data_IF_048645550739
#
_entry.id   IF_048645550739
#
_cell.length_a   1.000
_cell.length_b   1.000
_cell.length_c   1.000
_cell.angle_alpha   90.00
_cell.angle_beta   90.00
_cell.angle_gamma   90.00
#
_symmetry.space_group_name_H-M   'P 1'
#
loop_
_entity.id
_entity.type
_entity.pdbx_description
1 polymer ?
#
# COMPACT_ATOMS: atom_id res chain seq x y z
N UNK A 1 -0.13 13.27 26.83
CA UNK A 1 -0.97 14.25 27.02
C UNK A 1 -1.74 14.65 25.72
N UNK A 2 -1.51 13.89 24.62
CA UNK A 2 -2.34 14.42 23.49
C UNK A 2 -3.31 13.18 23.35
N UNK A 3 -3.43 11.90 23.87
CA UNK A 3 -4.36 11.19 23.98
C UNK A 3 -5.22 11.53 25.45
N UNK A 4 -5.02 12.55 25.87
CA UNK A 4 -5.47 12.84 27.40
C UNK A 4 -6.05 12.04 28.10
N UNK A 5 -4.98 11.20 28.86
CA UNK A 5 -5.00 10.14 29.41
C UNK A 5 -3.50 9.54 30.18
N UNK A 6 -3.49 8.80 31.18
CA UNK A 6 -2.26 8.72 31.73
C UNK A 6 -1.20 8.00 30.88
N UNK A 7 0.11 7.91 31.20
CA UNK A 7 1.12 7.45 30.32
C UNK A 7 0.51 6.13 30.82
N UNK A 8 0.48 5.47 31.90
CA UNK A 8 0.18 3.95 32.15
C UNK A 8 -1.08 3.47 31.63
N UNK A 9 -1.78 4.55 31.13
CA UNK A 9 -3.19 3.50 30.16
C UNK A 9 -2.72 3.45 28.79
N UNK A 10 -1.87 4.56 28.24
CA UNK A 10 -1.27 4.34 27.03
C UNK A 10 -0.11 3.54 26.84
N UNK A 11 0.23 2.93 28.18
CA UNK A 11 1.77 1.95 27.64
C UNK A 11 0.57 0.34 27.83
N UNK A 12 -0.13 0.37 28.38
CA UNK A 12 -1.24 -0.83 28.59
C UNK A 12 -1.79 -1.13 27.42
N UNK A 13 -2.47 -0.06 26.64
CA UNK A 13 -2.99 -0.27 25.43
C UNK A 13 -2.32 -0.36 24.09
N UNK A 14 -1.13 0.31 24.28
CA UNK A 14 0.33 -0.02 23.20
C UNK A 14 0.93 -1.48 23.42
N UNK A 15 1.31 -2.23 24.75
CA UNK A 15 1.49 -2.81 25.06
C UNK A 15 1.28 -4.25 25.62
N UNK A 16 0.31 -3.82 25.68
CA UNK A 16 -0.26 -4.94 26.67
C UNK A 16 -1.22 -6.00 25.69
N UNK A 17 -1.09 -7.13 24.79
CA UNK A 17 -1.82 -8.36 23.81
C UNK A 17 -3.04 -7.92 24.44
N UNK A 18 -3.18 -8.51 26.01
CA UNK A 18 -4.51 -9.09 26.78
C UNK A 18 -4.69 -8.06 27.33
N UNK A 19 -4.11 -6.90 27.40
CA UNK A 19 -5.40 -6.04 27.88
C UNK A 19 -6.43 -5.33 27.40
N UNK A 20 -7.75 -5.78 27.70
CA UNK A 20 -8.85 -4.90 27.55
C UNK A 20 -9.13 -3.45 27.85
N UNK A 21 -9.01 -2.76 27.33
CA UNK A 21 -9.57 -1.30 27.51
C UNK A 21 -10.98 -1.32 27.43
N UNK A 22 -11.17 -1.15 28.75
CA UNK A 22 -12.66 -0.71 28.90
C UNK A 22 -13.58 0.57 28.47
N UNK A 23 -12.65 1.27 27.74
CA UNK A 23 -13.26 2.77 26.65
C UNK A 23 -12.56 1.98 25.20
N UNK A 24 -13.06 1.76 24.51
CA UNK A 24 -12.46 1.71 23.28
C UNK A 24 -12.21 2.26 22.29
N UNK A 25 -13.06 3.50 22.48
CA UNK A 25 -13.05 4.51 21.88
C UNK A 25 -11.41 5.37 22.51
N UNK A 26 -11.57 5.04 23.68
CA UNK A 26 -10.33 5.99 23.91
C UNK A 26 -8.68 4.81 23.53
N UNK A 27 -9.24 3.29 23.61
CA UNK A 27 -7.95 2.79 22.24
C UNK A 27 -7.78 3.49 21.11
N UNK A 28 -8.90 3.29 20.52
CA UNK A 28 -8.62 3.75 19.05
C UNK A 28 -8.01 4.73 18.97
N UNK A 29 -8.16 6.21 19.93
CA UNK A 29 -7.38 7.52 19.74
C UNK A 29 -5.91 6.91 19.99
N UNK A 30 -5.86 6.43 21.20
CA UNK A 30 -4.54 6.15 21.12
C UNK A 30 -3.61 5.64 19.97
N UNK A 31 -4.33 4.47 19.84
CA UNK A 31 -3.70 3.90 18.42
C UNK A 31 -3.68 4.97 17.21
N UNK A 32 -4.73 5.70 16.96
CA UNK A 32 -4.52 6.85 15.82
C UNK A 32 -3.08 7.82 16.47
N UNK A 33 -2.94 8.00 17.26
CA UNK A 33 -1.84 9.15 17.73
C UNK A 33 -0.46 8.59 17.49
N UNK A 34 -0.73 7.20 18.11
CA UNK A 34 0.63 6.46 17.99
C UNK A 34 1.17 5.85 16.28
N UNK A 35 0.33 6.23 15.28
CA UNK A 35 0.29 6.20 14.21
C UNK A 35 0.82 7.28 13.70
N UNK A 36 0.15 8.27 14.07
CA UNK A 36 0.52 10.11 13.21
C UNK A 36 2.12 9.88 13.87
N UNK A 37 2.19 9.26 14.88
CA UNK A 37 3.68 9.74 15.82
C UNK A 37 5.28 8.74 15.10
N UNK A 38 4.60 8.63 14.57
CA UNK A 38 5.06 6.94 13.96
C UNK A 38 5.86 5.80 15.60
N UNK A 39 4.96 6.03 16.38
CA UNK A 39 5.21 5.43 17.66
C UNK A 39 5.04 3.51 17.53
N UNK A 40 6.16 3.07 16.92
CA UNK A 40 6.24 1.47 17.27
C UNK A 40 6.41 1.17 18.51
N UNK A 41 5.70 0.05 19.34
CA UNK A 41 5.97 -0.80 20.37
C UNK A 41 7.18 -1.11 20.20
N UNK A 42 7.82 -0.99 21.12
CA UNK A 42 9.49 -1.90 21.20
C UNK A 42 8.97 -3.24 21.64
N UNK A 43 8.88 -3.86 20.84
CA UNK A 43 8.71 -5.99 21.47
C UNK A 43 9.98 -5.84 22.24
N UNK A 44 11.31 -5.64 21.53
CA UNK A 44 12.32 -5.86 22.03
C UNK A 44 12.59 -5.21 24.28
N UNK A 45 11.89 -4.55 24.04
CA UNK A 45 12.31 -3.77 25.43
C UNK A 45 10.99 -4.42 26.35
N UNK A 46 10.08 -4.74 25.94
CA UNK A 46 8.83 -5.49 26.66
C UNK A 46 9.45 -7.00 26.75
N UNK A 47 10.05 -7.61 26.04
CA UNK A 47 10.79 -8.87 26.28
C UNK A 47 12.28 -8.57 27.56
N UNK A 48 12.60 -7.61 27.40
CA UNK A 48 13.45 -7.62 28.74
C UNK A 48 12.72 -7.23 29.61
N UNK A 49 11.67 -6.48 29.88
CA UNK A 49 11.29 -6.01 30.86
C UNK A 49 10.39 -7.82 31.80
N UNK A 50 9.99 -8.76 30.80
CA UNK A 50 9.62 -9.43 31.41
C UNK A 50 10.84 -10.75 31.67
N UNK A 51 11.75 -10.10 31.99
CA UNK A 51 12.81 -11.73 32.65
C UNK A 51 12.73 -12.62 31.56
N UNK A 52 12.45 -13.05 30.61
CA UNK A 52 12.65 -14.46 30.19
C UNK A 52 13.89 -14.23 28.55
N UNK A 53 14.79 -14.85 29.17
CA UNK A 53 15.89 -14.70 27.94
C UNK A 53 14.62 -16.00 27.21
N UNK A 54 13.94 -15.99 26.30
CA UNK A 54 13.29 -16.60 25.09
C UNK A 54 14.97 -17.10 24.02
N UNK A 55 15.52 -17.89 24.08
CA UNK A 55 16.76 -18.68 23.36
C UNK A 55 15.89 -19.28 21.77
N UNK A 56 14.41 -18.55 21.48
CA UNK A 56 13.92 -18.84 20.52
C UNK A 56 14.27 -17.64 19.37
N UNK A 57 15.29 -17.91 18.14
CA UNK A 57 15.16 -16.84 17.13
C UNK A 57 14.12 -16.30 16.27
N UNK A 58 13.46 -15.39 16.95
CA UNK A 58 12.03 -15.30 16.81
C UNK A 58 12.10 -13.91 15.43
N UNK A 59 11.35 -14.60 14.28
CA UNK A 59 11.61 -14.16 12.93
C UNK A 59 11.42 -12.54 13.21
N UNK A 60 12.43 -11.66 12.55
CA UNK A 60 11.72 -10.45 12.60
C UNK A 60 11.60 -10.15 10.83
N UNK A 61 10.64 -9.18 10.99
CA UNK A 61 9.31 -8.67 9.70
C UNK A 61 9.85 -7.36 9.74
N UNK A 62 10.77 -7.14 8.70
CA UNK A 62 10.49 -5.83 8.32
C UNK A 62 9.53 -5.37 7.16
N UNK A 63 9.26 -4.16 7.32
CA UNK A 63 7.99 -4.02 6.23
C UNK A 63 8.77 -2.41 4.81
N UNK A 64 8.29 -2.68 3.95
CA UNK A 64 8.78 -1.78 2.46
C UNK A 64 7.60 -1.64 1.93
N UNK A 65 7.45 0.26 2.05
CA UNK A 65 6.39 0.48 1.68
C UNK A 65 6.83 1.16 0.21
N UNK A 66 6.48 0.48 -1.08
CA UNK A 66 7.01 1.14 -2.30
C UNK A 66 6.49 2.43 -2.65
N UNK A 67 5.12 2.46 -2.56
CA UNK A 67 4.15 3.48 -3.28
C UNK A 67 4.04 5.06 -2.33
N UNK A 68 4.04 4.60 -0.80
CA UNK A 68 3.56 6.29 -0.45
C UNK A 68 5.01 6.60 0.90
N UNK A 69 4.57 7.85 1.04
CA UNK A 69 5.65 8.33 1.84
C UNK A 69 5.36 8.21 3.36
N UNK A 70 3.61 8.58 3.62
CA UNK A 70 3.17 7.65 4.75
C UNK A 70 1.66 6.79 5.06
N UNK A 71 1.66 6.31 5.68
CA UNK A 71 0.74 5.51 5.59
C UNK A 71 -0.90 5.88 5.90
N UNK A 72 -0.53 7.34 5.92
CA UNK A 72 -2.06 7.97 6.57
C UNK A 72 -2.19 8.39 5.20
N UNK A 73 -2.06 8.53 3.61
CA UNK A 73 -2.18 8.84 2.37
C UNK A 73 -3.43 7.79 1.86
N UNK A 74 -2.90 6.38 2.45
CA UNK A 74 -4.24 5.59 1.82
C UNK A 74 -4.41 4.40 2.58
N UNK A 75 -5.96 4.74 2.50
CA UNK A 75 -7.06 4.17 3.84
C UNK A 75 -6.41 2.41 3.85
N UNK A 76 -6.56 1.72 2.35
CA UNK A 76 -5.96 0.33 2.20
C UNK A 76 -4.95 -0.19 2.66
N UNK A 77 -3.97 0.69 2.62
CA UNK A 77 -2.65 0.60 3.04
C UNK A 77 -2.45 0.18 4.47
N UNK A 78 -2.76 1.42 4.61
CA UNK A 78 -2.88 1.68 6.78
C UNK A 78 -4.16 0.59 7.05
N UNK A 79 -5.35 -0.33 6.93
CA UNK A 79 -5.60 -1.02 7.05
C UNK A 79 -5.04 -2.62 7.07
N UNK A 80 -4.44 -2.67 6.11
CA UNK A 80 -3.15 -3.90 5.60
C UNK A 80 -2.27 -3.65 6.78
N UNK A 81 -1.55 -2.19 7.09
CA UNK A 81 -0.43 -2.67 7.68
C UNK A 81 -1.00 -3.04 9.24
N UNK A 82 -1.76 -2.26 9.32
CA UNK A 82 -2.40 -2.53 10.68
C UNK A 82 -2.95 -4.35 11.03
N UNK A 83 -3.45 -5.06 10.47
CA UNK A 83 -3.56 -6.36 10.12
C UNK A 83 -2.57 -6.99 10.13
N UNK A 84 -1.21 -6.64 9.47
CA UNK A 84 -0.03 -7.48 9.28
C UNK A 84 0.82 -7.16 10.49
N UNK A 85 0.52 -6.13 11.03
CA UNK A 85 0.92 -6.19 12.93
C UNK A 85 0.13 -6.97 13.87
N UNK A 86 -1.06 -7.52 13.63
CA UNK A 86 -1.52 -7.78 14.24
C UNK A 86 -0.76 -9.57 13.98
N UNK A 87 -1.30 -9.97 12.53
CA UNK A 87 -0.59 -11.38 12.35
C UNK A 87 0.63 -11.66 12.68
N UNK A 88 1.97 -10.18 12.59
CA UNK A 88 3.15 -10.62 12.90
C UNK A 88 2.91 -11.00 14.40
N UNK A 89 2.42 -10.05 15.70
CA UNK A 89 2.40 -10.57 16.93
C UNK A 89 1.83 -11.62 17.10
N UNK A 90 0.63 -12.19 16.59
CA UNK A 90 -0.24 -13.93 16.81
C UNK A 90 0.87 -14.64 16.65
N UNK A 91 1.94 -14.23 15.55
CA UNK A 91 2.76 -15.47 15.36
C UNK A 91 4.27 -15.50 15.64
N UNK A 92 4.16 -14.33 16.87
CA UNK A 92 5.44 -14.23 17.91
C UNK A 92 6.85 -13.93 16.92
N UNK A 93 5.94 -13.03 15.67
CA UNK A 93 7.18 -12.82 14.89
C UNK A 93 7.63 -11.05 15.85
N UNK A 94 8.68 -10.35 15.35
CA UNK A 94 9.20 -9.05 15.69
C UNK A 94 8.79 -8.25 14.68
N UNK A 95 8.14 -7.30 14.72
CA UNK A 95 8.30 -6.14 13.72
C UNK A 95 9.36 -5.26 13.98
N UNK A 96 9.98 -5.28 12.71
CA UNK A 96 11.28 -4.43 12.70
C UNK A 96 11.48 -3.37 12.09
N UNK A 97 11.59 -2.61 11.17
CA UNK A 97 11.71 -1.43 10.51
C UNK A 97 10.40 -1.58 9.63
N UNK A 98 10.17 -0.31 9.55
CA UNK A 98 9.42 0.55 8.30
C UNK A 98 10.18 1.40 7.19
N UNK A 99 10.18 0.93 5.97
CA UNK A 99 11.06 1.32 4.93
C UNK A 99 9.91 2.27 4.00
N UNK A 100 10.25 3.67 3.41
CA UNK A 100 9.31 3.76 2.39
C UNK A 100 10.27 4.33 1.47
N UNK A 101 9.91 4.38 0.05
CA UNK A 101 10.90 4.84 -0.81
C UNK A 101 11.04 6.62 -0.56
N UNK A 102 10.47 7.06 -0.03
CA UNK A 102 10.94 7.88 0.49
C UNK A 102 11.64 8.11 1.13
N UNK A 103 12.15 7.61 2.25
CA UNK A 103 13.30 7.27 3.09
C UNK A 103 14.21 7.00 2.67
N UNK A 104 14.42 6.28 1.43
CA UNK A 104 15.55 6.14 0.65
C UNK A 104 16.28 7.45 0.05
N UNK A 105 14.82 7.98 -1.11
CA UNK A 105 15.51 8.99 -1.88
C UNK A 105 15.75 10.29 -1.00
N UNK A 106 14.87 10.88 0.40
CA UNK A 106 15.38 11.58 1.33
C UNK A 106 17.00 11.44 2.01
N UNK A 107 17.55 10.60 2.07
CA UNK A 107 19.08 10.47 2.13
C UNK A 107 19.83 10.84 0.79
N UNK A 108 19.33 11.21 -0.13
CA UNK A 108 20.13 11.75 -0.98
C UNK A 108 20.32 13.07 -1.33
N UNK A 109 18.74 13.76 -0.73
CA UNK A 109 18.98 14.96 -0.89
C UNK A 109 20.05 15.87 -0.18
N UNK A 110 20.45 15.12 1.27
CA UNK A 110 21.25 15.97 2.08
C UNK A 110 22.64 16.18 2.00
N UNK A 111 22.86 15.41 0.58
CA UNK A 111 24.19 15.09 -0.07
C UNK A 111 24.38 15.92 -1.15
N UNK A 112 24.80 17.49 -1.14
CA UNK A 112 25.17 18.10 -2.12
C UNK A 112 24.15 18.74 -3.36
N UNK A 113 23.61 20.32 -3.41
CA UNK A 113 23.28 20.87 -4.70
C UNK A 113 24.07 20.24 -5.83
N UNK A 114 24.24 19.49 -6.45
CA UNK A 114 24.95 19.26 -7.43
C UNK A 114 24.03 18.10 -8.48
N UNK A 115 23.73 18.70 -10.14
CA UNK A 115 23.05 17.84 -11.28
C UNK A 115 23.79 16.87 -11.03
N UNK A 116 22.22 15.85 -10.82
CA UNK A 116 22.08 14.21 -10.40
C UNK A 116 22.30 13.45 -11.76
N UNK A 117 23.29 13.21 -12.36
CA UNK A 117 23.19 11.80 -13.40
C UNK A 117 21.74 10.63 -12.87
N UNK A 118 21.09 10.34 -13.96
CA UNK A 118 20.30 9.43 -14.20
C UNK A 118 21.07 7.71 -13.40
N UNK A 119 21.08 7.98 -11.77
CA UNK A 119 21.74 6.64 -11.36
C UNK A 119 20.84 5.76 -10.96
N UNK A 120 20.74 4.48 -11.74
CA UNK A 120 20.23 3.28 -11.67
C UNK A 120 19.55 3.39 -9.95
N UNK A 121 18.08 2.84 -9.37
CA UNK A 121 17.98 2.94 -8.42
C UNK A 121 18.98 1.66 -7.58
N UNK A 122 19.05 0.80 -7.86
CA UNK A 122 20.03 -0.16 -7.22
C UNK A 122 21.13 0.21 -7.09
N UNK A 123 22.38 1.54 -7.79
CA UNK A 123 23.09 1.96 -6.95
C UNK A 123 23.08 2.93 -6.36
N UNK A 124 21.91 3.41 -6.02
CA UNK A 124 21.24 4.02 -5.10
C UNK A 124 21.17 3.20 -3.47
N UNK A 125 20.26 2.16 -3.61
CA UNK A 125 20.62 1.48 -2.98
C UNK A 125 21.66 0.75 -1.95
N UNK A 126 22.72 0.18 -3.03
CA UNK A 126 24.01 -0.33 -2.50
C UNK A 126 24.98 0.60 -1.89
N UNK A 127 25.47 1.98 -2.04
CA UNK A 127 25.81 2.96 -1.89
C UNK A 127 25.35 3.64 -0.53
N UNK A 128 24.22 3.82 -0.46
CA UNK A 128 23.33 3.98 1.26
C UNK A 128 23.08 2.76 1.82
N UNK A 129 22.75 1.95 1.64
CA UNK A 129 22.39 0.51 2.36
C UNK A 129 24.34 0.49 3.33
N UNK A 130 25.17 0.90 3.31
CA UNK A 130 26.57 0.75 3.72
C UNK A 130 26.06 1.88 4.57
N UNK A 131 25.57 2.58 4.97
CA UNK A 131 25.63 3.95 5.82
C UNK A 131 24.63 4.48 5.97
N UNK A 132 23.28 3.65 5.97
CA UNK A 132 22.00 3.58 6.78
C UNK A 132 21.79 3.10 7.51
N UNK A 133 21.50 3.30 9.44
CA UNK A 133 21.22 2.11 10.09
C UNK A 133 20.42 1.30 10.00
N UNK A 134 19.06 1.58 8.73
CA UNK A 134 17.67 1.04 8.69
C UNK A 134 18.09 -0.26 7.89
N UNK A 135 19.18 -0.09 7.03
CA UNK A 135 19.29 -1.20 5.78
C UNK A 135 21.02 -2.01 6.55
N UNK A 136 20.84 -2.21 7.57
CA UNK A 136 21.88 -3.03 7.90
C UNK A 136 21.52 -4.59 7.60
N UNK A 137 22.33 -5.44 6.79
CA UNK A 137 22.15 -7.04 6.49
C UNK A 137 21.76 -7.54 7.92
N UNK A 138 20.57 -8.02 7.97
CA UNK A 138 20.66 -8.38 9.17
C UNK A 138 20.06 -10.09 8.42
N UNK A 139 21.30 -10.85 8.75
CA UNK A 139 21.40 -12.21 8.43
C UNK A 139 21.06 -12.97 9.51
N UNK A 140 20.14 -13.92 9.10
CA UNK A 140 19.42 -15.17 9.57
C UNK A 140 18.63 -14.81 10.29
N UNK A 141 16.89 -15.18 10.42
CA UNK A 141 15.75 -15.04 10.95
C UNK A 141 15.26 -13.72 10.32
N UNK A 142 15.20 -13.45 9.31
CA UNK A 142 14.73 -11.74 9.26
C UNK A 142 13.69 -12.31 7.77
N UNK A 143 12.79 -11.21 7.60
CA UNK A 143 11.61 -11.50 6.64
C UNK A 143 11.54 -9.71 6.23
N UNK A 144 11.31 -9.86 5.13
CA UNK A 144 10.96 -8.77 4.04
C UNK A 144 9.42 -8.72 3.55
N UNK A 145 8.14 -8.10 4.50
CA UNK A 145 7.09 -8.05 3.60
C UNK A 145 6.90 -6.77 2.80
N UNK A 146 6.96 -7.02 0.94
CA UNK A 146 6.65 -5.01 -0.09
C UNK A 146 5.60 -5.14 -0.12
N UNK A 147 5.12 -3.73 1.07
CA UNK A 147 3.58 -3.36 0.46
C UNK A 147 3.53 -2.60 -0.66
N UNK A 148 2.83 -3.46 -1.86
CA UNK A 148 2.78 -2.15 -3.13
C UNK A 148 3.85 -2.74 -3.83
N UNK A 149 3.92 -1.91 -5.47
CA UNK A 149 4.61 -2.36 -5.93
C UNK A 149 6.11 -1.53 -6.30
N UNK A 150 7.33 -2.58 -6.26
CA UNK A 150 8.61 -2.51 -5.91
C UNK A 150 8.87 -2.59 -7.73
N UNK A 151 10.03 -1.62 -7.48
CA UNK A 151 11.08 -2.00 -8.99
C UNK A 151 11.95 -2.97 -8.96
N UNK A 152 11.67 -3.80 -9.98
CA UNK A 152 12.25 -5.10 -10.56
C UNK A 152 13.62 -4.72 -10.03
N UNK A 153 14.56 -3.90 -10.19
CA UNK A 153 16.07 -3.71 -10.05
C UNK A 153 16.41 -3.97 -8.63
N UNK A 154 15.23 -3.18 -7.80
CA UNK A 154 15.82 -3.68 -6.21
C UNK A 154 15.51 -4.87 -5.67
N UNK A 155 14.92 -5.88 -6.31
CA UNK A 155 14.49 -7.34 -6.10
C UNK A 155 16.09 -8.02 -6.01
N UNK A 156 17.06 -7.88 -6.44
CA UNK A 156 18.04 -8.91 -6.48
C UNK A 156 18.78 -8.35 -5.18
N UNK A 157 19.13 -7.48 -4.57
CA UNK A 157 19.28 -6.44 -3.37
C UNK A 157 18.83 -6.54 -2.01
N UNK A 158 17.45 -6.76 -2.30
CA UNK A 158 16.30 -7.20 -1.26
C UNK A 158 16.71 -9.05 -0.76
N UNK A 159 16.88 -9.75 -1.78
CA UNK A 159 16.64 -11.26 -1.86
C UNK A 159 18.26 -11.26 -1.01
N UNK A 160 19.40 -10.31 -1.14
CA UNK A 160 20.90 -10.74 -0.74
C UNK A 160 20.78 -10.25 0.82
N UNK A 161 19.62 -9.11 1.01
CA UNK A 161 19.74 -9.38 2.80
C UNK A 161 18.44 -9.64 3.52
N UNK A 162 17.90 -10.19 2.91
CA UNK A 162 16.27 -11.16 3.45
C UNK A 162 16.48 -12.46 3.47
N UNK A 163 16.29 -13.32 4.19
CA UNK A 163 15.82 -14.56 4.26
C UNK A 163 14.64 -15.42 3.32
N UNK A 164 13.92 -14.23 3.68
CA UNK A 164 12.67 -14.34 3.23
C UNK A 164 11.77 -13.25 3.13
N UNK A 165 11.58 -13.30 1.29
CA UNK A 165 11.31 -12.09 1.09
C UNK A 165 9.47 -12.00 0.59
N UNK A 166 8.19 -11.62 0.81
CA UNK A 166 6.78 -11.64 0.30
C UNK A 166 6.19 -10.50 -0.08
N UNK A 167 5.82 -10.19 -1.37
CA UNK A 167 5.25 -8.95 -1.93
C UNK A 167 3.40 -9.28 -1.33
N UNK A 168 3.02 -7.85 -1.24
CA UNK A 168 1.77 -7.89 -1.00
C UNK A 168 1.10 -6.78 -1.91
N UNK A 169 -0.23 -6.82 -2.85
CA UNK A 169 -0.58 -5.73 -3.67
C UNK A 169 -0.10 -5.45 -4.95
N UNK A 170 -0.36 -5.45 -6.12
CA UNK A 170 0.19 -4.90 -6.99
C UNK A 170 2.10 -5.22 -7.65
N UNK A 171 2.32 -6.19 -7.08
CA UNK A 171 3.88 -6.63 -7.63
C UNK A 171 3.94 -7.90 -8.17
N UNK A 172 3.50 -7.51 -9.24
CA UNK A 172 4.16 -8.80 -10.82
C UNK A 172 5.57 -8.52 -10.39
N UNK A 173 6.13 -9.68 -10.11
CA UNK A 173 7.86 -9.66 -9.42
C UNK A 173 8.30 -11.15 -10.61
N UNK A 174 7.39 -11.13 -11.77
CA UNK A 174 7.24 -12.42 -12.29
C UNK A 174 8.20 -13.87 -11.41
N UNK A 175 7.55 -14.17 -10.57
CA UNK A 175 8.04 -15.28 -9.90
C UNK A 175 9.63 -15.09 -8.86
N UNK A 176 10.03 -13.80 -9.13
CA UNK A 176 11.29 -13.87 -8.16
C UNK A 176 10.94 -13.85 -6.64
N UNK A 177 10.13 -13.89 -6.19
CA UNK A 177 9.91 -14.00 -4.55
C UNK A 177 8.10 -14.46 -4.69
N UNK A 178 7.66 -14.84 -2.96
CA UNK A 178 5.83 -15.18 -3.36
C UNK A 178 5.38 -14.31 -3.04
N UNK A 179 4.33 -14.05 -3.79
CA UNK A 179 3.35 -13.05 -3.66
C UNK A 179 1.88 -13.18 -3.35
N UNK A 180 1.34 -12.57 -2.70
CA UNK A 180 -0.22 -12.20 -2.41
C UNK A 180 -0.70 -11.25 -3.23
N UNK A 181 -2.06 -11.53 -3.83
CA UNK A 181 -2.10 -10.48 -4.95
C UNK A 181 -3.40 -10.76 -5.10
N UNK A 182 -4.18 -9.65 -5.38
CA UNK A 182 -5.77 -9.62 -5.44
C UNK A 182 -5.61 -9.92 -7.26
N UNK A 183 -6.83 -10.32 -7.79
CA UNK A 183 -6.94 -11.31 -9.49
C UNK A 183 -8.02 -9.13 -9.76
N UNK A 184 -7.07 -8.09 -10.10
CA UNK A 184 -7.74 -7.50 -10.37
C UNK A 184 -8.40 -7.62 -11.66
N UNK A 185 -7.66 -8.20 -12.71
CA UNK A 185 -8.01 -8.70 -14.06
C UNK A 185 -9.47 -9.45 -14.07
N UNK A 186 -9.82 -10.91 -12.82
CA UNK A 186 -10.77 -11.27 -12.58
C UNK A 186 -11.90 -10.32 -12.13
N UNK A 187 -11.55 -9.62 -11.16
CA UNK A 187 -12.61 -8.53 -10.71
C UNK A 187 -13.05 -7.75 -11.58
N UNK A 188 -12.46 -6.95 -12.33
CA UNK A 188 -12.46 -6.19 -13.29
C UNK A 188 -13.98 -6.58 -14.79
N UNK A 189 -13.27 -8.16 -14.90
CA UNK A 189 -14.55 -8.87 -15.27
C UNK A 189 -15.08 -9.08 -15.06
N UNK A 190 -15.82 -9.08 -13.65
CA UNK A 190 -16.76 -9.36 -13.55
C UNK A 190 -17.78 -8.34 -12.92
N UNK A 191 -16.97 -7.20 -12.74
CA UNK A 191 -17.68 -5.79 -12.73
C UNK A 191 -18.29 -5.01 -13.97
N UNK A 192 -17.51 -5.39 -15.02
CA UNK A 192 -17.82 -5.29 -16.24
C UNK A 192 -18.73 -6.30 -17.24
N UNK A 193 -18.72 -7.32 -17.29
CA UNK A 193 -19.95 -8.12 -17.01
C UNK A 193 -21.30 -7.91 -16.83
N UNK A 194 -21.06 -7.02 -15.49
CA UNK A 194 -22.06 -6.77 -14.67
C UNK A 194 -22.63 -5.82 -15.60
N UNK A 195 -22.12 -4.49 -16.09
CA UNK A 195 -22.51 -3.64 -16.55
C UNK A 195 -22.86 -3.84 -17.92
N UNK A 196 -22.17 -4.64 -18.45
CA UNK A 196 -22.80 -5.43 -20.19
C UNK A 196 -24.40 -6.18 -19.97
N UNK A 197 -24.58 -6.72 -18.85
CA UNK A 197 -25.74 -7.21 -18.43
C UNK A 197 -27.06 -6.54 -18.52
N UNK A 198 -26.45 -5.14 -17.74
CA UNK A 198 -27.67 -4.57 -17.35
C UNK A 198 -27.96 -3.67 -18.94
N UNK A 199 -26.97 -3.79 -20.03
CA UNK A 199 -27.50 -3.65 -21.48
C UNK A 199 -26.57 -1.91 -22.21
N UNK A 200 -25.70 -2.22 -20.74
CA UNK A 200 -24.61 -0.96 -21.55
C UNK A 200 -23.48 -1.14 -22.15
N UNK A 201 -23.38 -0.29 -23.61
CA UNK A 201 -22.61 -0.47 -24.42
C UNK A 201 -21.38 0.43 -24.77
N UNK A 202 -21.93 1.17 -23.83
CA UNK A 202 -20.83 2.60 -23.88
C UNK A 202 -20.09 2.43 -22.51
N UNK A 203 -18.91 2.10 -22.42
CA UNK A 203 -18.64 1.95 -20.66
C UNK A 203 -17.11 2.41 -20.63
N UNK A 204 -16.79 3.87 -19.85
CA UNK A 204 -15.68 4.52 -19.53
C UNK A 204 -14.70 3.59 -18.68
N UNK A 205 -13.56 3.21 -18.61
CA UNK A 205 -12.82 3.33 -17.62
C UNK A 205 -11.56 4.62 -17.60
N UNK A 206 -11.87 4.35 -15.73
CA UNK A 206 -10.67 5.60 -14.88
C UNK A 206 -10.04 5.20 -14.27
N UNK A 207 -8.64 4.92 -14.48
CA UNK A 207 -7.53 4.06 -13.73
C UNK A 207 -6.27 4.08 -14.13
N UNK A 208 -5.29 4.22 -13.76
CA UNK A 208 -4.22 3.54 -14.71
C UNK A 208 -4.16 2.54 -15.56
N UNK A 209 -3.75 2.96 -16.95
CA UNK A 209 -3.64 1.82 -17.60
C UNK A 209 -2.36 1.74 -18.13
N UNK A 210 -1.22 1.70 -17.27
CA UNK A 210 0.45 1.31 -17.92
C UNK A 210 0.32 -0.31 -17.29
N UNK A 211 -0.06 -0.60 -15.92
CA UNK A 211 0.60 -2.08 -15.45
C UNK A 211 -0.55 -2.39 -14.93
N UNK A 212 -1.43 -1.75 -15.39
CA UNK A 212 -3.09 -2.22 -14.33
C UNK A 212 -3.56 -3.48 -14.83
N UNK A 213 -4.00 -4.72 -13.96
CA UNK A 213 -4.72 -5.72 -14.29
C UNK A 213 -6.09 -5.59 -14.45
N UNK A 214 -6.66 -4.26 -13.39
CA UNK A 214 -8.03 -3.93 -14.36
C UNK A 214 -8.53 -3.37 -15.23
N UNK A 215 -7.36 -2.32 -15.99
CA UNK A 215 -7.39 -1.93 -16.93
C UNK A 215 -7.24 -3.73 -17.97
N UNK A 216 -6.59 -4.25 -17.76
CA UNK A 216 -6.36 -5.50 -18.57
C UNK A 216 -7.73 -5.92 -18.77
N UNK A 217 -7.82 -6.51 -17.31
CA UNK A 217 -9.66 -7.47 -17.62
C UNK A 217 -10.73 -6.39 -17.75
N UNK A 218 -10.81 -5.23 -18.07
CA UNK A 218 -11.60 -4.27 -18.79
C UNK A 218 -11.43 -4.61 -20.36
N UNK A 219 -10.33 -4.55 -20.44
CA UNK A 219 -10.35 -4.39 -22.08
C UNK A 219 -10.33 -5.71 -22.52
N UNK A 220 -10.09 -7.01 -22.23
CA UNK A 220 -10.54 -7.86 -22.73
C UNK A 220 -12.05 -8.10 -22.42
N UNK A 221 -12.35 -8.14 -21.63
CA UNK A 221 -13.85 -8.24 -21.25
C UNK A 221 -14.84 -7.47 -22.41
N UNK A 222 -14.44 -6.30 -22.66
CA UNK A 222 -14.89 -5.69 -23.93
C UNK A 222 -14.77 -6.83 -25.34
N UNK A 223 -13.37 -6.94 -25.33
CA UNK A 223 -13.40 -7.56 -26.50
C UNK A 223 -14.16 -9.27 -26.75
N UNK A 224 -14.20 -10.06 -25.57
CA UNK A 224 -14.85 -10.61 -25.49
C UNK A 224 -16.74 -10.97 -25.64
N UNK A 225 -17.04 -9.71 -25.58
CA UNK A 225 -18.82 -9.66 -25.55
C UNK A 225 -19.17 -8.91 -26.87
N UNK A 226 -17.58 -8.94 -27.85
CA UNK A 226 -17.76 -7.70 -29.05
C UNK A 226 -18.55 -6.60 -28.78
N UNK A 227 -17.61 -5.85 -27.80
CA UNK A 227 -17.90 -4.47 -27.78
C UNK A 227 -16.79 -3.35 -28.01
N UNK A 228 -17.13 -2.83 -29.20
CA UNK A 228 -16.12 -1.51 -30.07
C UNK A 228 -15.26 -1.15 -28.74
N UNK A 229 -14.11 -1.46 -28.40
CA UNK A 229 -12.91 -0.70 -27.85
C UNK A 229 -12.75 1.15 -28.46
N UNK A 230 -13.09 1.72 -27.89
CA UNK A 230 -13.02 3.35 -27.82
C UNK A 230 -11.75 3.57 -27.15
N UNK A 231 -10.91 4.14 -27.30
CA UNK A 231 -9.68 5.01 -26.65
C UNK A 231 -10.73 6.37 -26.12
N UNK A 232 -11.63 7.16 -26.29
CA UNK A 232 -11.92 8.06 -25.69
C UNK A 232 -12.80 8.16 -24.66
N UNK A 233 -13.16 6.25 -24.42
CA UNK A 233 -14.00 6.47 -23.29
C UNK A 233 -12.93 5.75 -22.16
N UNK A 234 -11.34 5.69 -21.99
CA UNK A 234 -10.48 5.91 -21.24
C UNK A 234 -9.59 6.76 -20.80
N UNK A 235 -9.73 6.37 -19.33
CA UNK A 235 -8.98 8.03 -18.74
C UNK A 235 -8.29 7.61 -17.97
N UNK A 236 -7.02 7.79 -18.14
CA UNK A 236 -6.12 7.51 -16.96
C UNK A 236 -6.02 8.61 -16.04
N UNK A 237 -5.98 7.86 -15.01
CA UNK A 237 -5.74 8.77 -13.65
C UNK A 237 -4.81 8.33 -12.49
N UNK A 238 -4.23 9.06 -11.61
CA UNK A 238 -3.50 8.87 -10.73
C UNK A 238 -4.47 8.07 -9.83
N UNK A 239 -5.68 7.61 -9.79
CA UNK A 239 -7.20 6.82 -8.67
C UNK A 239 -6.96 7.48 -7.53
N UNK A 240 -7.30 8.59 -7.73
CA UNK A 240 -7.50 9.34 -6.36
C UNK A 240 -8.67 10.04 -6.46
N UNK A 241 -9.74 10.37 -5.18
CA UNK A 241 -11.31 11.26 -5.46
C UNK A 241 -11.33 12.12 -6.38
N UNK A 242 -9.86 13.60 -6.02
CA UNK A 242 -9.84 14.63 -7.19
C UNK A 242 -9.97 14.13 -8.82
N UNK A 243 -8.93 13.33 -8.86
CA UNK A 243 -8.86 12.90 -10.46
C UNK A 243 -10.23 12.42 -10.67
N UNK A 244 -11.25 11.43 -9.86
CA UNK A 244 -12.60 10.84 -10.40
C UNK A 244 -12.87 11.87 -10.20
N UNK A 245 -13.42 13.00 -9.78
CA UNK A 245 -14.51 14.03 -9.40
C UNK A 245 -13.98 14.83 -11.24
N UNK A 246 -13.19 15.41 -11.28
CA UNK A 246 -12.25 16.19 -12.29
C UNK A 246 -13.04 15.00 -13.97
N UNK A 247 -12.65 14.13 -14.20
CA UNK A 247 -12.96 13.28 -15.26
C UNK A 247 -14.02 13.22 -15.38
N UNK A 248 -14.98 13.12 -13.81
CA UNK A 248 -16.30 12.81 -14.54
C UNK A 248 -16.86 14.20 -14.96
N UNK A 249 -16.79 15.54 -14.41
CA UNK A 249 -17.13 16.76 -15.08
C UNK A 249 -16.82 17.15 -16.60
N UNK A 250 -15.88 16.15 -16.62
CA UNK A 250 -15.06 16.32 -18.21
C UNK A 250 -15.92 15.73 -18.93
N UNK A 251 -16.72 14.20 -18.44
CA UNK A 251 -17.33 13.66 -18.97
C UNK A 251 -19.03 13.68 -19.23
N UNK A 252 -19.24 14.41 -18.51
CA UNK A 252 -20.44 15.14 -18.26
C UNK A 252 -20.74 16.64 -19.37
N UNK A 253 -19.50 16.83 -19.89
CA UNK A 253 -19.75 17.76 -20.99
C UNK A 253 -19.90 17.67 -22.59
N UNK A 254 -19.80 15.82 -22.75
CA UNK A 254 -19.90 15.22 -23.51
C UNK A 254 -21.23 15.19 -24.65
N UNK A 255 -21.01 15.99 -26.16
CA UNK A 255 -21.94 15.44 -26.66
C UNK A 255 -22.39 13.79 -26.76
N UNK A 256 -21.68 12.79 -26.63
CA UNK A 256 -21.89 11.49 -26.56
C UNK A 256 -21.51 10.42 -25.36
N UNK A 257 -22.06 10.45 -23.66
CA UNK A 257 -21.22 10.55 -22.98
C UNK A 257 -21.74 8.95 -22.65
N UNK A 258 -20.17 8.31 -21.98
CA UNK A 258 -20.47 6.45 -21.87
C UNK A 258 -22.09 6.71 -20.83
N UNK A 259 -22.39 5.26 -21.00
CA UNK A 259 -23.58 5.31 -19.87
C UNK A 259 -23.24 4.61 -19.05
N UNK A 260 -22.09 3.83 -18.49
CA UNK A 260 -21.59 3.15 -17.67
C UNK A 260 -20.17 3.82 -17.37
N UNK A 261 -19.54 3.28 -16.21
CA UNK A 261 -18.01 3.77 -15.70
C UNK A 261 -17.48 2.80 -14.93
N UNK A 262 -16.51 2.21 -15.20
CA UNK A 262 -15.53 1.36 -14.14
C UNK A 262 -14.57 1.95 -13.33
N UNK A 263 -14.41 2.41 -12.80
CA UNK A 263 -13.26 2.67 -11.74
C UNK A 263 -12.26 1.84 -11.44
N UNK A 264 -11.20 1.82 -11.53
CA UNK A 264 -9.98 1.32 -10.87
C UNK A 264 -10.23 0.92 -9.72
N UNK A 265 -10.50 1.52 -8.79
CA UNK A 265 -10.45 2.01 -6.86
C UNK A 265 -11.77 2.59 -6.76
N UNK A 266 -11.66 2.23 -5.56
CA UNK A 266 -13.22 3.00 -4.71
C UNK A 266 -13.14 4.09 -4.38
N UNK A 267 -11.67 5.04 -4.16
CA UNK A 267 -11.18 6.66 -4.32
C UNK A 267 -11.77 7.30 -5.10
N UNK A 268 -11.38 6.59 -6.68
CA UNK A 268 -12.09 7.42 -7.60
C UNK A 268 -13.23 7.23 -8.19
N UNK A 269 -13.99 6.23 -7.46
CA UNK A 269 -15.06 6.05 -7.87
C UNK A 269 -16.36 6.77 -6.84
N UNK A 270 -15.64 7.15 -5.64
CA UNK A 270 -16.00 8.23 -4.78
C UNK A 270 -16.23 9.40 -5.77
N UNK A 271 -15.11 9.92 -6.32
CA UNK A 271 -14.85 11.19 -6.93
C UNK A 271 -15.99 11.16 -7.79
N UNK A 272 -16.12 10.00 -8.50
CA UNK A 272 -17.33 10.32 -9.77
C UNK A 272 -18.24 10.12 -9.03
N UNK A 273 -19.00 9.54 -7.96
CA UNK A 273 -20.33 9.72 -7.57
C UNK A 273 -20.41 11.12 -7.23
N UNK A 274 -19.49 11.90 -5.88
CA UNK A 274 -19.44 13.38 -5.46
C UNK A 274 -19.88 14.04 -6.72
N UNK A 275 -19.33 13.78 -7.59
CA UNK A 275 -19.27 14.62 -9.38
C UNK A 275 -20.98 15.09 -9.57
N UNK A 276 -21.33 13.23 -9.80
CA UNK A 276 -22.64 12.40 -10.09
C UNK A 276 -24.11 13.35 -9.56
N UNK A 277 -23.57 13.80 -8.10
CA UNK A 277 -24.63 14.00 -7.02
C UNK A 277 -24.85 15.46 -7.15
N UNK A 278 -23.69 16.57 -7.37
CA UNK A 278 -23.94 17.60 -7.61
C UNK A 278 -25.04 18.58 -8.79
N UNK A 279 -25.11 17.28 -10.13
CA UNK A 279 -25.78 17.72 -11.17
C UNK A 279 -27.12 17.36 -10.91
N UNK A 280 -27.29 16.70 -9.49
CA UNK A 280 -28.74 16.14 -9.43
C UNK A 280 -29.61 17.41 -8.73
#
# INVERSE_FOLDING_TARGET
ELANTSPATVSRVLNDPEHICHDPELAKRIWEIAGRLNYLPNSAARELRKGKPQLATSLTIDLFLTRFDSLDIDPFFYELFQFLQDVIQKNRCLLGNILSTADIMKLESNSTPGIVPYKTTEHLLHEKTNHCPAFIPRKENTGLIILGKCSPELIPALKKRYAYVVGIDRNPSNYFYDEVICSGEAAAKMAVERLITLGHKKIAYIGDCTYESRYVGYYQTLLTHHIPFDYRHVHPSSQTEEEGARIMNDILKEEDPPTAIFCANDCTALGVLRSLNKCR
#
